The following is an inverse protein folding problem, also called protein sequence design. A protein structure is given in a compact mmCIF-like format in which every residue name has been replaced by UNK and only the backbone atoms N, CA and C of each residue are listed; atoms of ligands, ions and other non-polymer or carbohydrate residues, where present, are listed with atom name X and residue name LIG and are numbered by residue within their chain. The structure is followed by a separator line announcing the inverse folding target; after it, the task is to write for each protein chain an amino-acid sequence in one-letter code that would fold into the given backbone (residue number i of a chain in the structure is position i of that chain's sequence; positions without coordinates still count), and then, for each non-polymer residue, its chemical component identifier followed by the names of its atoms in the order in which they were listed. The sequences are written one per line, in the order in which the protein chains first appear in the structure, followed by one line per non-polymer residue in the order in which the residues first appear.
data_IF_860574355075
#
_entry.id   IF_860574355075
#
_cell.length_a   1.000
_cell.length_b   1.000
_cell.length_c   1.000
_cell.angle_alpha   90.00
_cell.angle_beta   90.00
_cell.angle_gamma   90.00
#
_symmetry.space_group_name_H-M   'P 1'
#
loop_
_entity.id
_entity.type
_entity.pdbx_description
1 polymer ?
#
# COMPACT_ATOMS: atom_id res chain seq x y z
N UNK A 1 22.66 19.06 -1.18
CA UNK A 1 22.26 19.37 0.43
C UNK A 1 21.83 17.98 0.61
N UNK A 2 21.98 17.69 1.53
CA UNK A 2 22.05 16.54 2.70
C UNK A 2 20.61 16.30 2.51
N UNK A 3 20.18 14.85 2.14
CA UNK A 3 18.54 14.58 1.50
C UNK A 3 17.95 14.58 3.57
N UNK A 4 17.02 15.27 3.86
CA UNK A 4 16.31 14.86 4.90
C UNK A 4 16.15 13.59 5.49
N UNK A 5 16.30 13.31 6.62
CA UNK A 5 16.34 12.09 7.11
C UNK A 5 14.96 11.28 7.19
N UNK A 6 14.15 10.20 6.94
CA UNK A 6 12.73 9.75 6.87
C UNK A 6 12.35 10.21 7.99
N UNK A 7 13.04 10.02 9.49
CA UNK A 7 11.96 10.42 10.83
C UNK A 7 11.49 11.96 10.70
N UNK A 8 12.45 12.67 9.75
CA UNK A 8 12.15 14.40 9.64
C UNK A 8 10.91 14.48 8.69
N UNK A 9 10.56 13.26 7.96
CA UNK A 9 10.10 13.49 7.18
C UNK A 9 8.41 12.85 7.69
N UNK A 10 8.54 11.76 8.57
CA UNK A 10 7.59 11.31 9.08
C UNK A 10 7.28 12.10 10.40
N UNK A 11 7.56 13.12 10.74
CA UNK A 11 7.23 14.02 12.10
C UNK A 11 5.92 15.04 11.93
N UNK A 12 6.21 15.31 10.73
CA UNK A 12 4.61 16.11 10.01
C UNK A 12 3.69 15.39 9.70
N UNK A 13 4.03 14.22 9.54
CA UNK A 13 2.48 13.06 9.18
C UNK A 13 2.29 12.64 10.88
N UNK A 14 2.87 13.08 12.08
CA UNK A 14 2.62 12.41 13.32
C UNK A 14 2.63 11.30 13.20
N UNK A 15 4.04 10.74 12.29
CA UNK A 15 4.47 9.19 12.48
C UNK A 15 5.39 8.81 13.41
N UNK A 16 5.29 8.20 14.39
CA UNK A 16 6.93 7.76 14.67
C UNK A 16 7.41 6.42 15.19
N UNK A 17 8.27 6.06 14.90
CA UNK A 17 8.56 4.57 14.39
C UNK A 17 9.87 4.68 15.15
N UNK A 18 10.30 3.33 16.01
CA UNK A 18 11.78 3.02 16.43
C UNK A 18 12.85 3.36 15.54
N UNK A 19 13.90 3.77 15.80
CA UNK A 19 15.26 3.78 14.76
C UNK A 19 15.51 2.56 14.49
N UNK A 20 15.29 1.21 14.94
CA UNK A 20 15.08 -0.02 14.25
C UNK A 20 14.90 -0.45 12.70
N UNK A 21 13.35 0.17 13.20
CA UNK A 21 12.26 0.13 11.59
C UNK A 21 13.10 1.50 10.89
N UNK A 22 13.43 2.47 11.23
CA UNK A 22 13.60 3.43 10.44
C UNK A 22 14.99 3.23 9.74
N UNK A 23 15.96 2.17 10.69
CA UNK A 23 17.09 1.94 9.31
C UNK A 23 16.76 0.65 8.54
N UNK A 24 15.89 -0.03 8.61
CA UNK A 24 15.17 -1.32 7.73
C UNK A 24 14.67 -0.53 6.90
N UNK A 25 13.69 0.64 6.95
CA UNK A 25 12.81 1.44 5.93
C UNK A 25 14.23 1.87 4.70
N UNK A 26 14.87 2.63 5.73
CA UNK A 26 16.25 3.44 4.76
C UNK A 26 17.26 2.48 4.16
N UNK A 27 17.62 1.24 4.49
CA UNK A 27 17.76 -0.20 3.95
C UNK A 27 17.16 0.15 2.70
N UNK A 28 15.66 -0.48 2.74
CA UNK A 28 14.47 -0.73 2.13
C UNK A 28 14.68 0.20 0.38
N UNK A 29 14.64 1.60 1.17
CA UNK A 29 15.19 2.56 -0.15
C UNK A 29 16.50 2.87 -0.80
N UNK A 30 17.31 2.06 -0.36
CA UNK A 30 18.27 1.90 -0.51
C UNK A 30 18.83 0.92 -1.77
N UNK A 31 17.97 -0.49 -1.65
CA UNK A 31 18.12 -1.25 -2.32
C UNK A 31 17.07 -1.67 -3.44
N UNK A 32 15.78 -0.67 -3.32
CA UNK A 32 15.31 -0.30 -4.05
C UNK A 32 15.91 0.39 -4.97
N UNK A 33 16.74 1.39 -4.99
CA UNK A 33 17.52 2.19 -5.85
C UNK A 33 18.81 0.98 -6.23
N UNK A 34 19.03 0.63 -6.03
CA UNK A 34 20.45 -0.43 -6.04
C UNK A 34 20.33 -1.41 -7.54
N UNK A 35 18.56 -2.49 -7.23
CA UNK A 35 17.64 -3.13 -7.71
C UNK A 35 17.50 -2.21 -9.37
N UNK A 36 16.64 -0.88 -9.11
CA UNK A 36 16.24 -0.13 -10.00
C UNK A 36 17.09 0.22 -11.41
N UNK A 37 18.67 0.05 -10.80
CA UNK A 37 19.41 0.47 -11.57
C UNK A 37 19.66 -0.56 -12.93
N UNK A 38 19.53 -2.03 -13.13
CA UNK A 38 19.10 -3.08 -13.97
C UNK A 38 17.98 -3.23 -14.21
N UNK A 39 16.50 -3.37 -13.49
CA UNK A 39 15.48 -3.90 -13.53
C UNK A 39 14.34 -3.06 -13.90
N UNK A 40 14.18 -1.37 -13.80
CA UNK A 40 13.35 -0.44 -14.36
C UNK A 40 12.23 -0.97 -13.22
N UNK A 41 12.24 -0.66 -11.54
CA UNK A 41 11.27 -1.49 -10.65
C UNK A 41 10.29 0.47 -10.63
N UNK A 42 11.10 1.35 -10.48
CA UNK A 42 10.01 2.45 -10.38
C UNK A 42 10.58 3.82 -11.51
N UNK A 43 9.91 4.48 -11.81
CA UNK A 43 10.61 5.80 -12.40
C UNK A 43 11.50 7.00 -11.43
N UNK A 44 11.38 6.53 -10.10
CA UNK A 44 11.68 7.72 -9.03
C UNK A 44 13.28 6.91 -9.13
N UNK A 45 14.26 7.74 -9.07
CA UNK A 45 15.18 7.72 -9.25
C UNK A 45 16.48 8.22 -7.91
N UNK A 46 15.80 9.16 -7.72
CA UNK A 46 16.80 10.52 -6.56
C UNK A 46 16.16 9.50 -5.30
N UNK A 47 17.56 9.47 -4.30
CA UNK A 47 16.93 8.85 -3.14
C UNK A 47 16.31 9.65 -2.16
N UNK A 48 16.17 10.75 -2.35
CA UNK A 48 15.32 12.00 -1.31
C UNK A 48 13.83 11.89 -2.18
N UNK A 49 13.46 11.53 -3.07
CA UNK A 49 12.00 11.17 -3.58
C UNK A 49 11.36 9.71 -3.08
N UNK A 50 12.94 8.93 -3.57
CA UNK A 50 12.05 7.33 -2.85
C UNK A 50 11.79 7.54 -1.30
N UNK A 51 12.37 8.28 -0.30
CA UNK A 51 12.15 8.62 0.69
C UNK A 51 10.57 9.12 1.36
N UNK A 52 10.51 10.17 0.43
CA UNK A 52 9.34 10.83 0.94
C UNK A 52 7.98 10.17 -0.10
N UNK A 53 8.29 9.84 -1.22
CA UNK A 53 7.24 9.45 -2.27
C UNK A 53 6.87 7.70 -2.75
N UNK A 54 8.33 7.11 -1.62
CA UNK A 54 7.83 5.73 -1.56
C UNK A 54 7.45 5.22 -0.09
N UNK A 55 8.83 5.68 0.84
CA UNK A 55 8.59 5.00 1.97
C UNK A 55 7.41 6.10 3.11
N UNK A 56 7.34 7.59 2.97
CA UNK A 56 6.83 7.95 3.93
C UNK A 56 5.49 8.10 3.22
N UNK A 57 5.49 8.39 1.97
CA UNK A 57 3.60 7.82 1.35
C UNK A 57 3.20 6.61 1.71
N UNK A 58 3.68 5.83 1.87
CA UNK A 58 3.25 4.59 2.07
C UNK A 58 3.00 4.40 3.51
N UNK A 59 3.45 4.78 4.25
CA UNK A 59 3.19 5.29 5.55
C UNK A 59 2.42 5.81 6.58
N UNK A 60 1.58 6.72 5.66
CA UNK A 60 0.62 7.43 5.94
C UNK A 60 -0.85 6.81 6.31
N UNK A 61 -0.41 5.44 5.75
CA UNK A 61 -1.75 4.59 5.60
C UNK A 61 -1.58 4.03 7.82
N UNK A 62 -1.10 3.74 8.36
CA UNK A 62 -0.33 3.39 9.57
C UNK A 62 -1.47 3.67 10.61
N UNK A 63 -1.98 4.91 10.39
CA UNK A 63 -3.25 5.46 11.44
C UNK A 63 -4.49 5.02 11.31
N UNK A 64 -4.49 4.22 10.44
CA UNK A 64 -5.86 3.30 9.38
C UNK A 64 -5.83 1.65 9.83
N UNK A 65 -4.68 1.46 10.43
CA UNK A 65 -4.46 -0.36 10.56
C UNK A 65 -3.83 -0.14 12.10
N UNK A 66 -4.62 -1.46 12.65
CA UNK A 66 -4.35 -2.05 14.00
C UNK A 66 -3.29 -2.30 14.00
N UNK A 67 -2.46 -2.78 13.06
CA UNK A 67 -1.16 -3.59 12.65
C UNK A 67 -1.56 -4.99 12.84
N UNK A 68 -2.53 -5.65 12.72
CA UNK A 68 -2.67 -7.31 13.08
C UNK A 68 -3.07 -7.91 12.14
N UNK A 69 -3.60 -6.81 11.15
CA UNK A 69 -4.68 -7.46 9.98
C UNK A 69 -4.25 -8.43 9.27
N UNK A 70 -4.50 -9.02 8.35
CA UNK A 70 -4.27 -9.91 6.89
C UNK A 70 -4.99 -8.68 6.17
N UNK A 71 -3.82 -7.86 5.52
CA UNK A 71 -3.68 -7.15 4.59
C UNK A 71 -3.44 -7.34 3.22
N UNK A 72 -4.27 -7.53 2.38
CA UNK A 72 -3.33 -7.25 0.46
C UNK A 72 -3.35 -6.35 -0.22
N UNK A 73 -1.96 -5.99 -0.68
CA UNK A 73 -1.34 -4.77 -1.74
C UNK A 73 -1.90 -5.52 -2.48
N UNK A 74 -3.01 -5.14 -3.77
CA UNK A 74 -3.13 -5.03 -5.22
C UNK A 74 -2.50 -4.01 -6.41
N UNK A 75 -1.64 -4.92 -7.21
CA UNK A 75 -1.20 -3.80 -7.99
C UNK A 75 0.39 -3.42 -7.18
N UNK A 76 1.01 -3.98 -6.49
CA UNK A 76 1.84 -3.31 -5.21
C UNK A 76 2.85 -2.68 -5.70
N UNK A 77 3.67 -3.28 -7.20
CA UNK A 77 4.27 -3.00 -7.63
C UNK A 77 6.08 -3.39 -7.36
N UNK A 78 6.92 -2.17 -6.89
CA UNK A 78 8.34 -2.92 -6.44
C UNK A 78 7.37 -3.21 -4.85
N UNK A 79 6.74 -3.65 -4.51
CA UNK A 79 6.31 -3.41 -2.67
C UNK A 79 5.69 -2.10 -1.94
N UNK A 80 5.24 -1.46 -2.73
CA UNK A 80 4.70 0.00 -2.04
C UNK A 80 3.19 0.05 -2.15
N UNK A 81 2.36 0.09 -0.91
CA UNK A 81 3.17 -0.09 0.46
C UNK A 81 3.29 -0.88 1.21
N UNK A 82 3.00 -2.22 0.98
CA UNK A 82 2.82 -3.57 1.33
C UNK A 82 4.58 -3.08 2.25
N UNK A 83 5.32 -3.42 1.54
CA UNK A 83 6.83 -3.61 2.29
C UNK A 83 7.34 -2.34 3.82
N UNK A 84 6.81 -1.27 3.19
CA UNK A 84 7.18 -0.54 4.80
C UNK A 84 6.03 -0.73 5.56
N UNK A 85 4.59 -0.91 5.36
CA UNK A 85 3.88 -1.58 6.25
C UNK A 85 3.78 -2.68 6.94
N UNK A 86 4.79 -3.71 6.61
CA UNK A 86 5.23 -4.53 6.90
C UNK A 86 6.19 -4.48 8.00
N UNK A 87 7.29 -3.53 7.69
CA UNK A 87 8.16 -3.15 8.63
C UNK A 87 8.34 -2.42 10.18
N UNK A 88 7.26 -1.70 9.45
CA UNK A 88 6.68 -0.69 10.74
C UNK A 88 5.39 -1.74 12.00
N UNK A 89 4.56 -2.71 11.18
CA UNK A 89 3.68 -3.38 11.46
C UNK A 89 3.89 -5.11 11.62
N UNK A 90 5.32 -5.02 12.27
CA UNK A 90 5.70 -7.19 12.33
C UNK A 90 4.48 -7.84 12.25
N UNK A 91 3.36 -7.38 13.46
CA UNK A 91 2.41 -8.40 12.87
C UNK A 91 1.28 -8.15 12.32
N UNK A 92 1.53 -7.44 11.08
CA UNK A 92 0.47 -7.21 9.80
C UNK A 92 0.99 -9.18 9.11
N UNK A 93 -0.31 -9.63 8.30
CA UNK A 93 -0.13 -10.68 7.63
C UNK A 93 -0.18 -10.61 6.25
N UNK A 94 0.41 -10.02 5.39
CA UNK A 94 0.59 -9.37 4.57
C UNK A 94 1.23 -10.22 3.02
N UNK A 95 -0.15 -10.10 2.30
CA UNK A 95 -0.19 -10.91 0.97
C UNK A 95 0.41 -9.43 0.25
N UNK A 96 1.00 -9.37 -1.28
CA UNK A 96 1.21 -8.56 -2.44
C UNK A 96 1.34 -9.22 -3.44
N UNK A 97 0.33 -8.55 -4.40
CA UNK A 97 0.15 -9.04 -5.68
C UNK A 97 0.68 -8.07 -7.17
N UNK A 98 1.65 -8.58 -7.73
CA UNK A 98 1.39 -7.50 -8.96
C UNK A 98 1.72 -8.70 -10.12
N UNK A 99 1.18 -8.11 -11.13
CA UNK A 99 1.60 -8.64 -12.38
C UNK A 99 3.17 -8.87 -13.18
N UNK A 100 4.36 -8.13 -12.53
CA UNK A 100 5.21 -7.67 -12.86
C UNK A 100 6.50 -8.87 -12.68
N UNK A 101 7.02 -9.55 -13.02
CA UNK A 101 7.78 -10.64 -12.39
C UNK A 101 9.18 -10.34 -11.70
N UNK A 102 9.49 -9.21 -12.18
CA UNK A 102 10.79 -8.94 -11.56
C UNK A 102 10.29 -7.99 -10.59
N UNK A 103 9.12 -6.78 -9.87
CA UNK A 103 8.97 -6.25 -9.16
C UNK A 103 8.59 -7.69 -8.06
N UNK A 104 7.72 -8.41 -8.32
CA UNK A 104 7.68 -9.83 -7.27
C UNK A 104 8.85 -10.23 -6.91
N UNK A 105 9.92 -10.83 -7.55
CA UNK A 105 11.32 -10.75 -7.70
C UNK A 105 12.28 -10.13 -6.34
N UNK A 106 11.83 -8.80 -6.49
CA UNK A 106 12.56 -7.67 -6.04
C UNK A 106 11.66 -7.95 -4.18
N UNK A 107 10.55 -8.00 -4.47
CA UNK A 107 9.38 -8.11 -3.04
C UNK A 107 10.23 -9.14 -2.27
N UNK A 108 10.03 -10.61 -3.16
CA UNK A 108 10.38 -11.51 -2.60
C UNK A 108 12.28 -11.77 -2.11
N UNK A 109 12.78 -10.83 -2.50
CA UNK A 109 14.67 -10.69 -2.13
C UNK A 109 14.57 -9.88 -0.79
N UNK A 110 13.72 -8.79 -0.66
CA UNK A 110 13.64 -7.96 0.41
C UNK A 110 13.15 -8.68 1.54
N UNK A 111 11.84 -9.93 1.33
CA UNK A 111 11.21 -10.40 2.22
C UNK A 111 12.18 -11.75 3.06
N UNK A 112 12.83 -12.39 2.12
CA UNK A 112 13.91 -13.19 2.36
C UNK A 112 15.49 -12.03 3.57
N UNK A 113 15.77 -11.36 3.12
CA UNK A 113 17.24 -10.36 3.24
C UNK A 113 16.49 -10.04 4.56
N UNK A 114 15.30 -9.50 4.81
CA UNK A 114 14.52 -8.95 6.06
C UNK A 114 14.41 -9.94 7.14
N UNK A 115 14.24 -11.01 6.40
CA UNK A 115 13.61 -12.24 7.28
C UNK A 115 11.48 -11.86 8.00
N UNK A 116 11.13 -11.09 6.72
CA UNK A 116 9.82 -10.55 6.55
C UNK A 116 8.55 -11.77 7.27
N UNK A 117 8.83 -12.55 8.42
CA UNK A 117 7.88 -13.62 8.46
C UNK A 117 6.18 -13.12 8.20
N UNK A 118 5.22 -14.08 7.05
CA UNK A 118 4.10 -13.78 7.12
C UNK A 118 4.04 -12.79 5.92
N UNK A 119 4.60 -12.70 4.91
CA UNK A 119 5.19 -11.82 4.36
C UNK A 119 5.09 -12.77 3.04
N UNK A 120 4.13 -12.53 1.94
CA UNK A 120 4.11 -13.49 0.33
C UNK A 120 4.28 -12.42 -0.85
N UNK A 121 4.81 -12.72 -1.60
CA UNK A 121 4.50 -11.63 -2.99
C UNK A 121 4.50 -12.82 -4.16
N UNK A 122 3.54 -12.56 -4.43
CA UNK A 122 2.09 -13.20 -5.99
C UNK A 122 2.78 -12.73 -6.91
N UNK A 123 3.10 -13.11 -7.80
CA UNK A 123 3.05 -13.12 -9.36
C UNK A 123 2.01 -13.55 -9.83
N UNK A 124 1.05 -12.40 -10.31
CA UNK A 124 -0.35 -12.85 -10.78
C UNK A 124 -1.37 -11.25 -11.07
N UNK A 125 -2.38 -11.69 -11.27
CA UNK A 125 -3.53 -10.61 -11.62
C UNK A 125 -4.20 -10.31 -10.26
N UNK A 126 -4.26 -9.30 -10.07
CA UNK A 126 -5.35 -8.81 -9.26
C UNK A 126 -6.69 -9.65 -9.48
N UNK A 127 -7.27 -9.84 -10.50
CA UNK A 127 -8.36 -10.58 -11.09
C UNK A 127 -8.47 -12.03 -10.48
N UNK A 128 -6.97 -12.66 -10.68
CA UNK A 128 -6.87 -14.01 -10.86
C UNK A 128 -7.15 -15.01 -9.10
N UNK A 129 -6.94 -13.20 -8.07
CA UNK A 129 -6.56 -13.74 -6.75
C UNK A 129 -7.79 -14.31 -6.08
N UNK A 130 -8.99 -14.04 -6.10
CA UNK A 130 -10.23 -14.48 -5.29
C UNK A 130 -10.69 -15.65 -5.81
N UNK A 131 -10.52 -16.48 -6.85
CA UNK A 131 -10.47 -17.79 -7.19
C UNK A 131 -8.89 -18.72 -6.38
N UNK A 132 -8.27 -18.43 -5.89
CA UNK A 132 -6.91 -19.04 -5.46
C UNK A 132 -7.39 -19.37 -3.74
N UNK A 133 -6.41 -20.26 -3.25
CA UNK A 133 -6.41 -20.55 -1.94
C UNK A 133 -5.84 -19.01 -0.86
N UNK A 134 -5.58 -18.21 -1.27
CA UNK A 134 -5.08 -17.14 -0.79
C UNK A 134 -6.28 -15.83 -0.71
N UNK A 135 -6.80 -15.60 -2.18
CA UNK A 135 -7.91 -14.59 -1.76
C UNK A 135 -8.91 -15.40 -1.23
N UNK A 136 -9.47 -16.39 -1.45
CA UNK A 136 -10.95 -17.40 -0.95
C UNK A 136 -10.36 -17.76 0.91
N UNK A 137 -9.25 -17.05 1.74
CA UNK A 137 -9.10 -17.08 2.83
C UNK A 137 -9.03 -15.62 3.19
N UNK A 138 -10.09 -14.52 2.56
CA UNK A 138 -10.56 -13.37 2.82
C UNK A 138 -9.68 -12.15 3.88
N UNK A 139 -9.32 -11.23 3.32
CA UNK A 139 -8.53 -9.76 4.18
C UNK A 139 -9.21 -8.97 4.78
N UNK A 140 -9.12 -8.89 6.03
CA UNK A 140 -9.67 -7.45 7.19
C UNK A 140 -9.51 -6.00 5.86
N UNK A 141 -8.09 -5.71 5.27
CA UNK A 141 -7.52 -4.75 4.50
C UNK A 141 -7.41 -4.86 3.48
N UNK A 142 -8.03 -4.21 2.29
CA UNK A 142 -7.39 -4.18 0.90
C UNK A 142 -7.28 -3.24 0.90
N UNK A 143 -5.14 -2.55 0.29
CA UNK A 143 -5.20 -1.63 -0.36
C UNK A 143 -4.50 -1.77 -1.34
N UNK A 144 -4.68 -0.35 -2.34
CA UNK A 144 -3.72 0.08 -3.54
C UNK A 144 -3.63 1.58 -3.50
N UNK A 145 -2.89 1.43 -4.83
CA UNK A 145 -1.78 2.30 -5.30
C UNK A 145 -1.74 2.38 -6.52
N UNK A 146 -2.13 3.72 -7.33
CA UNK A 146 -2.07 4.51 -8.57
C UNK A 146 -2.45 2.79 -9.42
N UNK A 147 -3.45 1.91 -8.87
CA UNK A 147 -3.72 1.26 -9.87
C UNK A 147 -5.17 1.14 -10.96
N UNK A 148 -5.69 2.16 -10.68
CA UNK A 148 -6.94 2.38 -11.69
C UNK A 148 -7.99 3.44 -10.92
N UNK A 149 -9.06 3.21 -11.72
CA UNK A 149 -10.19 3.89 -11.09
C UNK A 149 -10.61 3.96 -9.80
N UNK A 150 -11.47 4.14 -8.69
CA UNK A 150 -11.56 4.10 -7.13
C UNK A 150 -12.93 2.47 -7.64
N UNK A 151 -13.81 3.36 -8.48
CA UNK A 151 -14.79 1.80 -8.71
C UNK A 151 -14.06 0.50 -9.67
N UNK A 152 -12.99 0.62 -10.25
CA UNK A 152 -12.65 -1.01 -10.32
C UNK A 152 -11.64 -1.16 -9.49
N UNK A 153 -10.88 -0.56 -8.25
CA UNK A 153 -10.38 -0.62 -7.20
C UNK A 153 -11.58 -2.09 -6.10
N UNK A 154 -12.98 -0.88 -6.02
CA UNK A 154 -13.58 -1.78 -5.31
C UNK A 154 -14.27 -2.99 -5.98
N UNK A 155 -14.30 -3.21 -6.95
CA UNK A 155 -14.91 -4.65 -7.81
C UNK A 155 -13.65 -5.34 -7.32
N UNK A 156 -12.45 -4.98 -7.69
CA UNK A 156 -11.20 -6.04 -7.45
C UNK A 156 -10.70 -6.46 -6.02
N UNK A 157 -11.37 -5.59 -5.05
CA UNK A 157 -11.30 -5.52 -3.81
C UNK A 157 -12.56 -6.53 -2.84
N UNK A 158 -13.47 -6.11 -3.49
CA UNK A 158 -14.68 -6.96 -2.94
C UNK A 158 -14.55 -8.45 -2.09
N UNK A 159 -14.30 -9.50 -3.96
CA UNK A 159 -14.05 -10.68 -3.36
C UNK A 159 -13.15 -11.08 -2.44
N UNK A 160 -12.18 -10.06 -2.08
CA UNK A 160 -11.19 -10.66 -1.45
C UNK A 160 -11.19 -10.30 0.16
N UNK A 161 -12.28 -9.41 0.50
CA UNK A 161 -12.44 -8.77 2.02
C UNK A 161 -13.23 -10.06 2.78
N UNK A 162 -13.20 -9.63 3.86
CA UNK A 162 -14.01 -10.45 5.06
C UNK A 162 -15.23 -9.98 5.29
N UNK A 163 -16.41 -10.11 5.79
CA UNK A 163 -17.55 -9.72 6.30
C UNK A 163 -16.80 -8.48 7.25
N UNK A 164 -17.22 -7.39 6.55
CA UNK A 164 -16.31 -5.91 7.78
C UNK A 164 -15.17 -5.56 7.58
N UNK A 165 -14.68 -6.20 6.46
CA UNK A 165 -13.09 -5.67 6.26
C UNK A 165 -13.23 -4.68 5.35
N UNK A 166 -12.11 -3.88 4.83
CA UNK A 166 -12.21 -2.44 4.33
C UNK A 166 -11.28 -2.18 3.30
N UNK A 167 -11.52 -1.72 1.73
CA UNK A 167 -10.70 -0.86 1.17
C UNK A 167 -10.02 0.47 1.26
N UNK A 168 -8.74 0.61 1.56
CA UNK A 168 -8.10 1.69 1.79
C UNK A 168 -7.17 1.77 0.42
N UNK A 169 -8.15 3.14 -0.35
CA UNK A 169 -7.31 3.16 -1.82
C UNK A 169 -6.30 4.46 -1.79
N UNK A 170 -5.19 4.42 -1.95
CA UNK A 170 -4.31 5.67 -1.87
C UNK A 170 -4.65 6.57 -3.23
N UNK A 171 -5.13 7.74 -3.42
CA UNK A 171 -5.08 8.82 -4.27
C UNK A 171 -4.68 10.11 -3.89
N UNK A 172 -4.37 10.42 -5.22
CA UNK A 172 -3.69 11.86 -5.39
C UNK A 172 -4.89 13.12 -4.95
N UNK A 173 -4.31 14.22 -5.65
CA UNK A 173 -5.54 15.27 -5.84
C UNK A 173 -6.92 15.12 -6.23
N UNK A 174 -6.88 14.33 -7.14
CA UNK A 174 -8.36 14.38 -7.48
C UNK A 174 -9.14 13.26 -6.58
N UNK A 175 -8.65 12.78 -5.20
CA UNK A 175 -9.03 11.52 -4.88
C UNK A 175 -10.86 11.51 -4.37
N UNK A 176 -10.98 13.17 -3.80
CA UNK A 176 -12.16 13.46 -3.61
C UNK A 176 -13.38 13.60 -4.97
N UNK A 177 -13.04 14.57 -5.54
CA UNK A 177 -13.73 14.27 -6.78
C UNK A 177 -14.07 12.51 -7.30
N UNK A 178 -13.20 12.26 -7.72
CA UNK A 178 -13.29 10.54 -7.68
C UNK A 178 -14.36 9.83 -6.88
N UNK A 179 -14.16 10.41 -5.64
CA UNK A 179 -15.07 9.31 -4.31
C UNK A 179 -16.56 9.58 -4.84
N UNK A 180 -16.42 11.35 -4.99
CA UNK A 180 -17.71 11.81 -5.47
C UNK A 180 -18.78 11.66 -6.43
N UNK A 181 -17.74 11.41 -7.64
CA UNK A 181 -18.34 10.79 -8.83
C UNK A 181 -18.78 9.28 -9.01
N UNK A 182 -17.95 8.44 -8.41
CA UNK A 182 -18.66 6.83 -7.64
C UNK A 182 -19.31 7.03 -7.06
N UNK A 183 -19.83 7.51 -6.05
CA UNK A 183 -20.72 6.80 -4.74
C UNK A 183 -21.74 5.95 -5.12
N UNK A 184 -22.92 6.29 -6.24
CA UNK A 184 -23.67 5.18 -7.12
C UNK A 184 -23.04 4.03 -7.41
N UNK A 185 -22.01 3.62 -7.75
CA UNK A 185 -21.02 2.99 -8.41
C UNK A 185 -20.63 1.58 -7.12
N UNK A 186 -20.16 2.38 -6.06
CA UNK A 186 -19.63 2.09 -4.85
C UNK A 186 -20.82 1.30 -4.09
N UNK A 187 -21.94 2.22 -3.88
CA UNK A 187 -23.03 1.94 -3.22
C UNK A 187 -23.83 0.29 -4.19
N UNK A 188 -23.70 0.02 -5.65
CA UNK A 188 -24.25 -0.54 -6.25
C UNK A 188 -23.17 -1.91 -6.15
N UNK A 189 -21.85 -2.04 -5.44
CA UNK A 189 -21.12 -2.56 -5.37
C UNK A 189 -21.38 -3.51 -3.60
N UNK A 190 -22.05 -2.86 -3.05
CA UNK A 190 -22.55 -3.21 -1.99
C UNK A 190 -21.40 -2.32 -0.97
N UNK A 191 -20.74 -1.73 -0.72
CA UNK A 191 -20.02 -1.09 0.14
C UNK A 191 -20.87 -0.22 1.22
N UNK A 192 -20.83 0.39 2.03
CA UNK A 192 -21.94 0.74 3.18
C UNK A 192 -21.46 2.05 3.16
N UNK A 193 -20.40 2.52 3.66
CA UNK A 193 -19.51 4.12 3.97
C UNK A 193 -18.30 4.27 3.41
N UNK A 194 -17.63 5.34 3.39
CA UNK A 194 -16.54 5.89 2.85
C UNK A 194 -16.34 7.04 3.81
N UNK A 195 -15.11 6.91 4.11
CA UNK A 195 -14.22 8.05 4.92
C UNK A 195 -12.99 8.62 3.80
N UNK A 196 -12.67 9.69 4.13
CA UNK A 196 -11.62 10.46 3.69
C UNK A 196 -10.54 11.32 4.40
N UNK A 197 -9.04 11.12 4.35
CA UNK A 197 -8.16 11.29 4.59
C UNK A 197 -7.15 12.45 3.59
N UNK A 198 -7.37 13.54 3.73
CA UNK A 198 -6.42 14.61 3.15
C UNK A 198 -5.05 14.87 3.75
N UNK A 199 -4.30 14.77 3.34
CA UNK A 199 -2.92 15.27 3.33
C UNK A 199 -1.64 15.31 2.43
N UNK A 200 -0.47 16.21 2.66
CA UNK A 200 -0.16 16.52 1.98
C UNK A 200 1.83 16.15 2.43
N UNK A 201 2.22 15.70 1.39
CA UNK A 201 3.57 15.11 1.62
C UNK A 201 4.75 16.02 1.86
N UNK A 202 5.60 16.21 2.80
CA UNK A 202 6.18 17.28 3.73
C UNK A 202 7.29 17.98 2.80
N UNK A 203 7.60 17.15 1.88
CA UNK A 203 8.77 17.94 0.97
C UNK A 203 7.86 18.94 -0.50
N UNK A 204 7.38 17.32 -1.02
CA UNK A 204 6.51 17.76 -2.16
C UNK A 204 5.47 18.73 -2.34
N UNK A 205 4.70 18.67 -1.10
CA UNK A 205 3.33 19.24 -0.85
C UNK A 205 2.12 18.78 -2.12
N UNK A 206 2.75 17.16 -2.39
CA UNK A 206 1.63 16.45 -3.01
C UNK A 206 1.11 16.03 -2.31
N UNK A 207 -0.60 16.40 -2.62
CA UNK A 207 -1.48 15.97 -2.43
C UNK A 207 -1.94 14.63 -2.18
N UNK A 208 -2.22 14.07 -1.37
CA UNK A 208 -2.67 12.53 -0.78
C UNK A 208 -4.23 12.83 -0.22
N UNK A 209 -5.11 11.27 -0.68
CA UNK A 209 -6.46 11.21 -0.37
C UNK A 209 -6.37 10.08 0.17
N UNK A 210 -6.31 9.34 1.10
CA UNK A 210 -6.79 8.04 1.47
C UNK A 210 -8.63 7.59 1.74
N UNK A 211 -8.73 7.10 0.96
CA UNK A 211 -10.17 6.70 0.70
C UNK A 211 -10.88 5.37 1.44
N UNK A 212 -11.03 5.81 2.38
CA UNK A 212 -11.61 4.00 3.03
C UNK A 212 -13.08 3.92 3.10
N UNK A 213 -13.10 2.51 2.27
CA UNK A 213 -14.63 2.21 2.04
C UNK A 213 -14.67 0.70 3.10
N UNK A 214 -15.91 0.94 3.66
CA UNK A 214 -16.37 -0.35 4.30
C UNK A 214 -16.92 -1.13 3.45
N UNK A 215 -16.72 -2.96 3.91
CA UNK A 215 -17.38 -3.71 3.30
C UNK A 215 -18.21 -4.45 4.50
N UNK A 216 -19.71 -4.90 4.38
CA UNK A 216 -20.18 -5.64 5.54
C UNK A 216 -19.75 -6.75 4.92
N UNK A 217 -19.84 -7.38 3.25
CA UNK A 217 -20.08 -8.48 2.76
C UNK A 217 -21.21 -8.70 1.70
N UNK A 218 -20.94 -9.55 1.05
CA UNK A 218 -22.07 -10.02 0.55
C UNK A 218 -23.45 -10.44 0.85
N UNK A 219 -24.76 -9.79 0.63
CA UNK A 219 -26.02 -10.10 1.39
C UNK A 219 -26.34 -11.69 0.95
#
# INVERSE_FOLDING_TARGET
MAGCALAELLAPLQIVLEQTILERLEWLGQELLRWNRTHNLTAITDPAEVREKHLADSLTLLPLLSGTEKLLDLGSGAGFPALPLKLACPALKVVSVDAVGKKIAFQRHVARTLQLASFTAVHGRAEDLPGSPLGAAGFDVVTARALGSLPLLARLAAPCLVPGGRLIAMKGAEGAVELAAAQAELAALGYTSSAMRSLQLPVSAAERCLIVLEWPGSA
#
